data_IF_265888610808
#
_entry.id   IF_265888610808
#
_cell.length_a   1.000
_cell.length_b   1.000
_cell.length_c   1.000
_cell.angle_alpha   90.00
_cell.angle_beta   90.00
_cell.angle_gamma   90.00
#
_symmetry.space_group_name_H-M   'P 1'
#
loop_
_entity.id
_entity.type
_entity.pdbx_description
1 polymer ?
#
# COMPACT_ATOMS: atom_id res chain seq x y z
N UNK A 1 6.33 -6.12 12.66
CA UNK A 1 5.23 -6.57 12.57
C UNK A 1 5.06 -6.40 11.73
N UNK A 2 3.65 -8.29 11.60
CA UNK A 2 2.80 -7.63 10.15
C UNK A 2 1.49 -8.68 11.12
N UNK A 3 0.22 -7.77 11.38
CA UNK A 3 -0.71 -7.93 11.61
C UNK A 3 -1.16 -8.80 11.06
N UNK A 4 -2.64 -9.74 11.16
CA UNK A 4 -3.51 -10.38 10.40
C UNK A 4 -4.13 -9.51 9.37
N UNK A 5 -4.19 -10.33 8.18
CA UNK A 5 -4.75 -9.70 6.98
C UNK A 5 -4.54 -8.60 6.38
N UNK A 6 -3.57 -8.79 6.46
CA UNK A 6 -2.55 -7.10 5.93
C UNK A 6 -2.72 -7.32 4.44
N UNK A 7 -2.64 -6.32 3.36
CA UNK A 7 -2.73 -6.60 2.30
C UNK A 7 -1.46 -5.23 1.36
N UNK A 8 -1.07 -5.84 0.68
CA UNK A 8 0.33 -5.32 0.59
C UNK A 8 0.20 -5.28 -1.00
N UNK A 9 -0.06 -4.38 -1.68
CA UNK A 9 -0.42 -3.73 -3.14
C UNK A 9 0.41 -3.16 -3.96
N UNK A 10 0.91 -3.68 -5.03
CA UNK A 10 2.51 -3.03 -6.00
C UNK A 10 2.06 -2.49 -6.98
N UNK A 11 0.24 -2.61 -7.14
CA UNK A 11 -0.07 -2.39 -8.92
C UNK A 11 -1.54 -1.48 -8.41
N UNK A 12 -1.53 -0.68 -8.89
CA UNK A 12 -3.05 0.44 -9.32
C UNK A 12 -3.24 0.19 -10.64
N UNK A 13 -4.74 0.05 -10.62
CA UNK A 13 -5.39 -0.02 -12.11
C UNK A 13 -6.22 0.92 -12.53
N UNK A 14 -6.03 0.99 -13.91
CA UNK A 14 -7.25 2.06 -14.16
C UNK A 14 -8.35 2.56 -14.04
N UNK A 15 -9.10 3.60 -13.48
CA UNK A 15 -10.07 3.58 -12.96
C UNK A 15 -11.10 4.00 -13.93
N UNK A 16 -10.35 4.69 -15.38
CA UNK A 16 -11.12 5.50 -16.24
C UNK A 16 -12.09 4.63 -16.44
N UNK A 17 -13.49 5.29 -17.18
CA UNK A 17 -14.53 4.25 -17.60
C UNK A 17 -14.03 3.83 -18.87
N UNK A 18 -13.43 4.11 -19.50
CA UNK A 18 -12.97 3.59 -21.00
C UNK A 18 -11.90 3.09 -21.17
N UNK A 19 -10.73 2.96 -19.97
CA UNK A 19 -9.95 2.25 -19.78
C UNK A 19 -10.52 0.53 -19.27
N UNK A 20 -11.51 0.61 -18.60
CA UNK A 20 -12.09 -0.27 -17.94
C UNK A 20 -12.63 -1.09 -18.81
N UNK A 21 -13.53 -0.32 -20.29
CA UNK A 21 -14.15 -1.04 -21.17
C UNK A 21 -13.51 -1.71 -21.99
N UNK A 22 -11.90 -0.89 -22.43
CA UNK A 22 -11.02 -1.46 -22.87
C UNK A 22 -10.01 -3.06 -22.33
N UNK A 23 -10.42 -3.23 -21.28
CA UNK A 23 -9.86 -3.77 -20.39
C UNK A 23 -8.20 -3.87 -20.37
N UNK A 24 -8.20 -2.25 -19.85
CA UNK A 24 -6.80 -1.59 -19.52
C UNK A 24 -6.37 -2.05 -17.81
N UNK A 25 -5.62 -2.73 -17.64
CA UNK A 25 -5.64 -3.16 -16.67
C UNK A 25 -4.61 -2.18 -15.61
N UNK A 26 -3.43 -2.25 -15.99
CA UNK A 26 -2.92 -1.29 -15.50
C UNK A 26 -2.44 0.12 -15.39
N UNK A 27 -2.28 0.76 -14.48
CA UNK A 27 -1.86 2.20 -14.19
C UNK A 27 -0.93 2.84 -13.92
N UNK A 28 -0.20 1.40 -13.20
CA UNK A 28 1.08 2.14 -12.36
C UNK A 28 1.53 1.03 -11.17
N UNK A 29 2.73 0.70 -11.18
CA UNK A 29 3.45 -0.18 -10.25
C UNK A 29 4.52 0.86 -9.82
N UNK A 30 4.93 0.22 -8.25
CA UNK A 30 5.41 1.15 -7.69
C UNK A 30 5.97 0.33 -6.64
N UNK A 31 7.65 0.27 -5.87
CA UNK A 31 7.73 -0.11 -4.96
C UNK A 31 7.50 -0.11 -4.03
N UNK A 32 7.62 -0.53 -2.66
CA UNK A 32 7.14 -0.87 -1.11
C UNK A 32 8.13 -1.05 -0.44
N UNK A 33 8.28 0.19 0.49
CA UNK A 33 9.40 -0.08 1.22
C UNK A 33 8.64 0.35 2.67
N UNK A 34 8.83 -0.74 3.74
CA UNK A 34 8.95 -0.81 4.99
C UNK A 34 10.06 -1.07 5.91
N UNK A 35 10.33 0.23 6.47
CA UNK A 35 11.72 0.16 7.53
C UNK A 35 11.55 -0.77 8.37
N UNK A 36 12.46 -0.64 9.29
CA UNK A 36 12.92 -1.77 10.45
C UNK A 36 12.30 -1.72 11.47
N UNK A 37 11.81 -2.23 12.34
CA UNK A 37 10.93 -2.11 13.37
C UNK A 37 9.73 -1.51 13.42
N UNK A 38 9.04 -1.75 12.37
CA UNK A 38 7.54 -0.86 11.97
C UNK A 38 6.75 -2.01 12.65
N UNK A 39 5.56 -1.27 13.26
CA UNK A 39 3.81 -2.18 13.52
C UNK A 39 3.05 -1.69 12.55
N UNK A 40 2.81 -2.87 11.56
CA UNK A 40 1.57 -2.76 11.15
C UNK A 40 0.44 -3.52 11.18
N UNK A 41 -0.89 -2.97 11.97
CA UNK A 41 -1.67 -3.22 12.19
C UNK A 41 -2.79 -4.12 11.36
N UNK A 42 -3.87 -5.31 12.34
CA UNK A 42 -4.58 -5.63 10.97
C UNK A 42 -5.05 -5.22 10.52
N UNK A 43 -5.39 -5.83 8.90
CA UNK A 43 -6.93 -5.63 8.11
C UNK A 43 -6.16 -3.98 7.32
N UNK A 44 -5.10 -3.74 7.60
CA UNK A 44 -4.65 -2.73 6.89
C UNK A 44 -3.94 -3.06 5.31
N UNK A 45 -4.26 -1.74 4.59
CA UNK A 45 -3.78 -1.90 3.18
C UNK A 45 -2.53 -1.04 2.71
N UNK A 46 -1.66 -1.60 2.12
CA UNK A 46 -0.52 -0.99 1.94
C UNK A 46 -0.91 -0.70 0.24
N UNK A 47 -0.14 0.55 0.24
CA UNK A 47 -0.66 1.02 -1.87
C UNK A 47 0.49 0.90 -2.33
N UNK A 48 1.03 1.20 -3.50
CA UNK A 48 1.77 1.16 -4.38
C UNK A 48 2.62 2.28 -4.32
N UNK A 49 3.92 2.52 -4.18
CA UNK A 49 4.63 3.18 -4.29
C UNK A 49 5.15 3.66 -2.63
N UNK A 50 4.41 3.22 -1.49
CA UNK A 50 4.58 3.84 -0.26
C UNK A 50 5.72 3.27 0.31
N UNK A 51 6.47 4.50 1.24
CA UNK A 51 7.39 4.23 2.00
C UNK A 51 7.29 4.44 3.19
N UNK A 52 7.71 3.43 4.45
CA UNK A 52 7.37 3.48 5.63
C UNK A 52 8.58 3.61 6.51
N UNK A 53 8.67 4.69 7.17
CA UNK A 53 10.06 4.94 7.59
C UNK A 53 10.59 3.73 8.77
N UNK A 54 11.40 3.50 9.81
CA UNK A 54 11.88 3.18 10.58
C UNK A 54 11.30 3.41 11.73
N UNK A 55 10.55 2.55 12.74
CA UNK A 55 9.86 2.15 13.97
C UNK A 55 8.49 2.77 13.79
N UNK A 56 8.25 2.81 12.85
CA UNK A 56 6.85 3.58 12.41
C UNK A 56 5.29 2.72 12.90
N UNK A 57 4.82 3.19 13.32
CA UNK A 57 3.40 2.11 13.97
C UNK A 57 2.16 2.66 12.89
N UNK A 58 1.25 1.66 12.30
CA UNK A 58 0.14 1.43 11.16
C UNK A 58 -0.84 1.43 12.07
N UNK A 59 -2.21 1.95 12.53
CA UNK A 59 -2.81 1.52 12.89
C UNK A 59 -3.91 0.72 12.10
N UNK A 60 -4.42 0.37 12.98
CA UNK A 60 -5.62 -1.37 12.37
C UNK A 60 -6.55 -0.52 11.11
N UNK A 61 -6.68 -1.16 10.12
CA UNK A 61 -7.91 -0.89 9.46
C UNK A 61 -7.36 -0.05 8.73
N UNK A 62 -6.51 0.47 8.47
CA UNK A 62 -5.84 1.80 7.76
C UNK A 62 -5.55 1.59 6.44
N UNK A 63 -5.91 2.61 5.63
CA UNK A 63 -5.37 2.41 4.12
C UNK A 63 -4.33 3.43 3.68
N UNK A 64 -3.26 3.11 3.25
CA UNK A 64 -1.55 3.72 3.44
C UNK A 64 -1.77 4.23 2.30
N UNK A 65 -1.49 5.33 2.29
CA UNK A 65 -0.36 6.27 0.77
C UNK A 65 0.71 6.97 1.16
N UNK A 66 1.51 7.09 0.56
CA UNK A 66 2.87 7.93 0.39
C UNK A 66 3.80 7.73 1.49
N UNK A 67 4.63 8.90 1.88
CA UNK A 67 5.81 8.71 2.38
C UNK A 67 5.33 9.29 3.65
N UNK A 68 5.87 8.27 4.99
CA UNK A 68 5.72 8.13 6.45
C UNK A 68 7.35 8.06 6.55
N UNK A 69 7.64 9.22 7.35
CA UNK A 69 9.27 9.10 8.53
C UNK A 69 8.79 8.53 9.43
N UNK A 70 10.32 8.30 9.78
CA UNK A 70 10.25 7.67 11.84
C UNK A 70 9.77 9.00 12.35
#
# INVERSE_FOLDING_TARGET
>A
MIGPNVNIVTGEHETGIEARKAHKGLKFTGPIVIGDDCWIGASVTILAGVTIGHGCSIGVGSVVKGIYKP
#
